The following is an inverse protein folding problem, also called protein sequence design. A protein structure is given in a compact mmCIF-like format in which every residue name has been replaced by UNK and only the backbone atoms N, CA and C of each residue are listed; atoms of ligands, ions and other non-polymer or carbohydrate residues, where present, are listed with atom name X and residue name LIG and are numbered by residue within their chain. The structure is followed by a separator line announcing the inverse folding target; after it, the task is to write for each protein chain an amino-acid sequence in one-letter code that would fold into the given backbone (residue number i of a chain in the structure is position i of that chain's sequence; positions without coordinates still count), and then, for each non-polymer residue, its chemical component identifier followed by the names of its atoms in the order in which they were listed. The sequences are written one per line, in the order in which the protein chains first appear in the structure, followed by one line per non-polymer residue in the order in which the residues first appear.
data_IF_752633117318
#
_entry.id   IF_752633117318
#
_cell.length_a   1.000
_cell.length_b   1.000
_cell.length_c   1.000
_cell.angle_alpha   90.00
_cell.angle_beta   90.00
_cell.angle_gamma   90.00
#
_symmetry.space_group_name_H-M   'P 1'
#
loop_
_entity.id
_entity.type
_entity.pdbx_description
1 polymer ?
#
# COMPACT_ATOMS: atom_id res chain seq x y z
N UNK A 1 -13.90 31.61 -12.14
CA UNK A 1 -14.85 31.31 -12.22
C UNK A 1 -15.20 30.91 -13.39
N UNK A 2 -16.16 29.31 -13.63
CA UNK A 2 -16.33 28.93 -14.91
C UNK A 2 -17.71 30.16 -15.04
N UNK A 3 -17.47 30.58 -16.79
CA UNK A 3 -18.03 31.28 -17.95
C UNK A 3 -19.62 30.61 -18.41
N UNK A 4 -19.52 29.35 -18.90
CA UNK A 4 -20.82 28.57 -19.13
C UNK A 4 -20.88 27.83 -18.31
N UNK A 5 -22.02 27.66 -18.79
CA UNK A 5 -23.07 26.16 -18.13
C UNK A 5 -22.65 25.11 -18.10
N UNK A 6 -21.64 24.77 -19.26
CA UNK A 6 -21.00 23.43 -19.51
C UNK A 6 -19.62 23.18 -18.20
N UNK A 7 -18.88 24.59 -18.40
CA UNK A 7 -18.26 24.78 -17.50
C UNK A 7 -18.47 24.80 -16.18
N UNK A 8 -19.30 25.13 -15.64
CA UNK A 8 -20.32 25.27 -14.12
C UNK A 8 -20.36 23.81 -13.82
N UNK A 9 -20.97 23.11 -14.88
CA UNK A 9 -21.42 21.61 -14.78
C UNK A 9 -20.11 20.72 -14.78
N UNK A 10 -19.41 21.17 -15.41
CA UNK A 10 -17.69 20.44 -15.24
C UNK A 10 -17.11 20.88 -14.04
N UNK A 11 -16.83 21.55 -13.45
CA UNK A 11 -16.45 21.91 -12.27
C UNK A 11 -17.28 21.34 -11.16
N UNK A 12 -18.45 21.46 -10.47
CA UNK A 12 -19.05 20.32 -9.72
C UNK A 12 -18.77 18.92 -10.00
N UNK A 13 -18.72 18.34 -11.53
CA UNK A 13 -18.45 16.92 -11.44
C UNK A 13 -17.33 16.74 -11.10
N UNK A 14 -16.18 17.28 -11.08
CA UNK A 14 -14.52 17.24 -11.06
C UNK A 14 -14.37 17.27 -9.50
N UNK A 15 -15.26 18.31 -8.57
CA UNK A 15 -14.91 18.31 -6.97
C UNK A 15 -15.40 16.92 -6.67
N UNK A 16 -17.11 16.54 -7.04
CA UNK A 16 -17.64 15.39 -6.69
C UNK A 16 -16.25 14.03 -6.75
N UNK A 17 -15.93 14.32 -8.04
CA UNK A 17 -14.46 13.08 -8.47
C UNK A 17 -13.45 13.13 -7.82
N UNK A 18 -13.08 14.55 -7.35
CA UNK A 18 -11.94 14.80 -6.75
C UNK A 18 -12.37 14.08 -4.87
N UNK A 19 -13.34 14.53 -4.60
CA UNK A 19 -13.64 13.72 -3.15
C UNK A 19 -13.46 12.45 -2.62
N UNK A 20 -14.33 12.15 -3.90
CA UNK A 20 -14.21 10.52 -3.95
C UNK A 20 -12.59 9.86 -3.94
N UNK A 21 -11.90 10.47 -4.91
CA UNK A 21 -10.77 10.14 -5.26
C UNK A 21 -10.01 9.94 -4.18
N UNK A 22 -9.90 11.22 -3.76
CA UNK A 22 -9.21 11.67 -2.37
C UNK A 22 -9.13 10.70 -1.29
N UNK A 23 -10.29 10.40 -1.14
CA UNK A 23 -10.35 9.07 -0.11
C UNK A 23 -10.17 7.64 -0.40
N UNK A 24 -10.12 7.29 -1.65
CA UNK A 24 -9.22 6.00 -1.67
C UNK A 24 -8.11 6.12 -1.59
N UNK A 25 -7.28 7.25 -1.89
CA UNK A 25 -6.25 7.22 -2.29
C UNK A 25 -5.58 7.73 -1.14
N UNK A 26 -6.14 8.73 -0.43
CA UNK A 26 -5.42 8.74 1.38
C UNK A 26 -5.44 7.37 1.84
N UNK A 27 -6.35 6.60 1.82
CA UNK A 27 -6.88 4.91 2.28
C UNK A 27 -5.52 4.21 2.14
N UNK A 28 -5.33 4.35 0.64
CA UNK A 28 -4.61 3.81 0.49
C UNK A 28 -3.16 3.66 0.71
N UNK A 29 -3.11 5.05 0.62
CA UNK A 29 -1.65 5.80 1.35
C UNK A 29 -1.16 5.03 2.66
N UNK A 30 -2.14 5.59 3.34
CA UNK A 30 -1.86 4.97 4.78
C UNK A 30 -2.02 4.11 5.00
N UNK A 31 -3.10 2.92 4.35
CA UNK A 31 -2.20 1.24 4.84
C UNK A 31 -1.19 1.13 4.10
N UNK A 32 -0.66 1.36 2.92
CA UNK A 32 1.06 1.45 2.97
C UNK A 32 2.03 1.55 3.98
N UNK A 33 1.72 3.07 4.32
CA UNK A 33 2.75 3.62 5.42
C UNK A 33 2.47 3.30 6.92
N UNK A 34 1.40 2.30 6.89
CA UNK A 34 1.51 1.98 8.53
C UNK A 34 1.67 0.19 8.53
N UNK A 35 1.99 -0.42 7.35
CA UNK A 35 2.40 -1.73 6.89
C UNK A 35 3.58 -1.92 6.88
N UNK A 36 4.52 -0.75 6.42
CA UNK A 36 5.64 -0.51 6.33
C UNK A 36 6.42 -0.46 7.65
N UNK A 37 5.41 0.53 8.19
CA UNK A 37 5.76 0.80 9.91
C UNK A 37 6.23 -0.60 10.38
N UNK A 38 4.43 -1.33 10.48
CA UNK A 38 4.61 -2.75 11.34
C UNK A 38 5.91 -3.35 10.81
N UNK A 39 6.35 -3.60 9.90
CA UNK A 39 7.46 -4.66 9.10
C UNK A 39 8.56 -4.22 10.11
N UNK A 40 8.76 -2.51 10.10
CA UNK A 40 10.17 -1.89 10.66
C UNK A 40 10.14 -2.27 12.14
N UNK A 41 8.91 -1.68 12.75
CA UNK A 41 8.82 -2.35 14.17
C UNK A 41 8.42 -3.81 14.49
N UNK A 42 8.57 -4.73 13.49
CA UNK A 42 8.78 -6.10 13.60
C UNK A 42 10.13 -6.71 13.26
N UNK A 43 11.20 -6.15 13.19
CA UNK A 43 12.66 -6.67 13.52
C UNK A 43 13.21 -6.65 14.66
N UNK A 44 12.65 -5.93 16.12
CA UNK A 44 13.19 -6.06 17.16
C UNK A 44 12.28 -6.80 18.05
N UNK A 45 11.81 -7.60 17.64
CA UNK A 45 10.71 -8.18 18.61
C UNK A 45 11.00 -10.43 18.69
N UNK A 46 11.17 -10.54 19.80
CA UNK A 46 11.69 -11.80 20.13
C UNK A 46 10.48 -12.97 19.60
N UNK A 47 8.96 -12.93 19.15
CA UNK A 47 8.03 -13.91 18.98
C UNK A 47 7.84 -13.50 17.09
N UNK A 48 8.73 -13.70 16.74
CA UNK A 48 9.30 -13.06 15.26
C UNK A 48 7.99 -14.07 13.95
N UNK A 49 7.80 -15.48 14.47
CA UNK A 49 6.93 -16.30 13.63
C UNK A 49 5.45 -16.14 13.71
N UNK A 50 5.24 -15.68 15.01
CA UNK A 50 3.76 -15.13 15.30
C UNK A 50 3.50 -13.89 14.25
N UNK A 51 4.12 -13.30 14.01
CA UNK A 51 4.48 -11.83 13.64
C UNK A 51 4.42 -11.70 12.12
N UNK A 52 4.90 -13.02 11.59
CA UNK A 52 5.31 -13.06 9.95
C UNK A 52 4.12 -13.49 9.80
N UNK A 53 2.86 -14.44 10.59
CA UNK A 53 1.60 -14.71 9.78
C UNK A 53 0.73 -13.89 9.68
N UNK A 54 0.78 -12.85 11.12
CA UNK A 54 0.06 -11.42 10.85
C UNK A 54 0.41 -10.76 9.93
N UNK A 55 1.44 -10.21 9.76
CA UNK A 55 2.37 -9.91 8.64
C UNK A 55 1.88 -10.15 7.26
N UNK A 56 1.82 -11.43 7.19
CA UNK A 56 1.46 -11.56 5.56
C UNK A 56 -0.28 -11.07 5.29
N UNK A 57 -1.01 -11.66 6.68
CA UNK A 57 -2.59 -11.95 6.34
C UNK A 57 -2.45 -9.72 6.20
N UNK A 58 -1.94 -8.75 7.19
CA UNK A 58 -1.62 -7.51 6.59
C UNK A 58 -1.71 -7.51 5.29
N UNK A 59 -0.32 -7.95 4.37
CA UNK A 59 0.26 -7.82 3.06
C UNK A 59 -1.38 -8.17 2.44
N UNK A 60 -1.68 -9.31 2.54
CA UNK A 60 -2.64 -9.78 1.28
C UNK A 60 -3.74 -8.51 1.75
N UNK A 61 -4.66 -7.98 2.42
CA UNK A 61 -5.46 -6.75 3.13
C UNK A 61 -4.80 -5.64 2.05
N UNK A 62 -3.61 -5.21 2.48
CA UNK A 62 -3.30 -3.78 1.64
C UNK A 62 -2.69 -4.35 0.06
N UNK A 63 -2.81 -5.51 -0.03
CA UNK A 63 -2.57 -5.48 -1.84
C UNK A 63 -4.04 -5.71 -2.16
N UNK A 64 -5.02 -5.86 -1.45
CA UNK A 64 -6.76 -6.02 -1.69
C UNK A 64 -7.08 -4.19 -1.70
N UNK A 65 -6.42 -3.60 -1.12
CA UNK A 65 -7.05 -1.89 -0.98
C UNK A 65 -6.30 -1.50 -2.32
N UNK A 66 -5.00 -1.70 -2.83
CA UNK A 66 -4.51 -1.70 -3.99
C UNK A 66 -4.90 -1.57 -5.05
N UNK A 67 -6.01 -2.56 -5.53
CA UNK A 67 -6.49 -3.43 -6.72
C UNK A 67 -7.89 -2.92 -6.63
N UNK A 68 -8.69 -2.63 -5.32
CA UNK A 68 -9.52 -1.67 -5.07
C UNK A 68 -9.42 -0.86 -5.66
N UNK A 69 -8.42 -0.16 -5.64
CA UNK A 69 -8.42 1.71 -5.42
C UNK A 69 -8.34 1.39 -7.12
N UNK A 70 -7.63 0.52 -7.57
CA UNK A 70 -7.19 0.24 -9.13
C UNK A 70 -8.54 0.21 -9.58
N UNK A 71 -9.68 -0.86 -9.33
CA UNK A 71 -11.05 -1.45 -9.84
C UNK A 71 -11.61 0.03 -9.78
N UNK A 72 -11.36 1.08 -8.80
CA UNK A 72 -12.25 2.32 -9.18
C UNK A 72 -11.66 3.23 -10.04
N UNK A 73 -10.87 3.15 -10.85
CA UNK A 73 -10.19 3.87 -11.47
C UNK A 73 -9.48 5.45 -10.82
N UNK A 74 -9.29 4.90 -9.55
CA UNK A 74 -8.53 6.30 -8.80
C UNK A 74 -7.01 6.09 -9.60
N UNK A 75 -6.27 5.13 -9.36
CA UNK A 75 -5.25 4.62 -10.03
C UNK A 75 -5.33 3.75 -11.11
N UNK A 76 -4.23 4.30 -12.20
CA UNK A 76 -3.95 3.04 -13.43
C UNK A 76 -3.21 1.69 -12.83
N UNK A 77 -3.82 0.69 -13.76
CA UNK A 77 -3.41 -1.02 -13.03
C UNK A 77 -1.80 -0.78 -13.39
N UNK A 78 -1.39 -0.37 -13.85
CA UNK A 78 0.57 -0.62 -13.78
C UNK A 78 0.96 0.26 -12.49
N UNK A 79 0.31 1.04 -11.94
CA UNK A 79 0.37 2.24 -10.98
C UNK A 79 0.54 1.01 -9.92
N UNK A 80 -0.79 0.25 -9.97
CA UNK A 80 -1.31 -0.71 -8.90
C UNK A 80 -0.31 -1.81 -8.51
N UNK A 81 0.16 -2.36 -10.12
CA UNK A 81 1.31 -3.54 -9.89
C UNK A 81 2.63 -3.05 -9.63
N UNK A 82 3.14 -1.54 -9.64
CA UNK A 82 4.29 -1.32 -9.69
C UNK A 82 4.05 -1.24 -7.85
N UNK A 83 3.20 -0.59 -7.01
CA UNK A 83 2.73 -0.13 -5.66
C UNK A 83 2.90 -1.79 -5.13
N UNK A 84 2.39 -2.96 -5.27
CA UNK A 84 2.43 -4.49 -4.81
C UNK A 84 3.83 -5.04 -5.08
N UNK A 85 4.08 -4.72 -6.04
CA UNK A 85 5.53 -5.33 -6.21
C UNK A 85 6.60 -4.54 -5.92
N UNK A 86 6.69 -3.07 -5.25
CA UNK A 86 7.58 -2.93 -4.13
C UNK A 86 7.11 -3.24 -2.71
N UNK A 87 6.14 -3.49 -2.27
CA UNK A 87 5.48 -3.80 -0.65
C UNK A 87 5.87 -4.88 -1.17
N UNK A 88 5.85 -6.48 -1.78
CA UNK A 88 6.32 -7.26 -1.70
C UNK A 88 7.98 -7.74 -1.60
N UNK A 89 8.31 -6.46 -2.59
CA UNK A 89 9.74 -6.59 -2.13
C UNK A 89 10.31 -6.60 -1.27
N UNK A 90 9.52 -5.02 -0.50
CA UNK A 90 10.20 -4.58 0.69
C UNK A 90 10.06 -5.60 1.57
N UNK A 91 8.51 -6.91 1.99
CA UNK A 91 8.54 -7.64 2.59
C UNK A 91 9.45 -8.71 2.85
N UNK A 92 10.12 -9.39 1.18
CA UNK A 92 10.82 -10.19 1.29
C UNK A 92 12.25 -9.83 1.77
N UNK A 93 12.76 -8.37 1.22
CA UNK A 93 13.78 -8.22 1.84
C UNK A 93 13.70 -8.31 3.26
N UNK A 94 12.72 -8.17 4.09
CA UNK A 94 12.66 -8.25 5.62
C UNK A 94 12.84 -9.69 5.78
N UNK A 95 12.26 -10.60 5.13
CA UNK A 95 12.55 -11.62 5.35
C UNK A 95 13.88 -12.64 4.58
N UNK A 96 14.84 -12.16 3.74
CA UNK A 96 15.77 -12.45 3.63
C UNK A 96 16.73 -11.54 4.12
N UNK A 97 16.41 -10.64 5.17
CA UNK A 97 17.84 -10.12 6.12
C UNK A 97 17.77 -10.85 7.10
N UNK A 98 16.69 -11.82 7.57
CA UNK A 98 16.87 -12.68 8.79
C UNK A 98 17.35 -14.06 8.06
N UNK A 99 17.67 -14.26 6.76
CA UNK A 99 18.34 -15.50 5.90
C UNK A 99 20.03 -14.90 5.73
N UNK A 100 20.12 -13.83 5.88
CA UNK A 100 21.86 -13.71 6.66
C UNK A 100 22.41 -13.74 7.48
N UNK A 101 21.49 -13.76 8.67
CA UNK A 101 22.04 -13.47 9.79
C UNK A 101 22.64 -14.92 10.27
N UNK A 102 21.90 -15.91 9.94
CA UNK A 102 21.89 -17.34 10.58
C UNK A 102 23.10 -18.03 9.77
N UNK A 103 23.40 -17.72 8.58
CA UNK A 103 24.76 -17.70 8.22
C UNK A 103 26.31 -17.58 8.91
N UNK A 104 26.33 -16.36 9.09
CA UNK A 104 27.38 -15.84 9.81
C UNK A 104 27.93 -16.24 10.87
N UNK A 105 27.05 -17.06 11.87
CA UNK A 105 26.96 -17.42 13.14
C UNK A 105 27.66 -19.34 13.08
N UNK A 106 27.85 -19.78 12.18
CA UNK A 106 28.55 -20.97 11.93
C UNK A 106 29.94 -20.95 11.52
N UNK A 107 30.28 -20.09 10.96
CA UNK A 107 32.13 -19.84 10.46
C UNK A 107 32.73 -19.54 10.96
#
# INVERSE_FOLDING_TARGET
MPVSESARRALRKSEKRRERNLYHLSKMREAIRLFKKRVLDAGNKPNREVLIKELETELRKVISIISHTASKGVIHKNEASRRISRLTNFYNKFLKGDAKQGVEQQG
#
